data_IF_583763519381
#
_entry.id   IF_583763519381
#
_cell.length_a   1.000
_cell.length_b   1.000
_cell.length_c   1.000
_cell.angle_alpha   90.00
_cell.angle_beta   90.00
_cell.angle_gamma   90.00
#
_symmetry.space_group_name_H-M   'P 1'
#
loop_
_entity.id
_entity.type
_entity.pdbx_description
1 polymer ?
#
# COMPACT_ATOMS: atom_id res chain seq x y z
N UNK A 1 -18.86 -9.60 -7.71
CA UNK A 1 -17.10 -9.63 -8.00
C UNK A 1 -16.86 -9.22 -9.49
N UNK A 2 -16.23 -8.47 -9.39
CA UNK A 2 -15.60 -8.03 -11.24
C UNK A 2 -14.48 -9.18 -11.23
N UNK A 3 -14.29 -10.16 -12.17
CA UNK A 3 -13.14 -11.10 -12.19
C UNK A 3 -11.99 -10.24 -12.72
N UNK A 4 -11.94 -9.34 -12.88
CA UNK A 4 -10.48 -8.81 -13.27
C UNK A 4 -9.97 -7.55 -11.82
N UNK A 5 -10.99 -7.80 -10.34
CA UNK A 5 -10.26 -6.59 -9.63
C UNK A 5 -9.34 -7.98 -9.10
N UNK A 6 -7.75 -7.27 -8.91
CA UNK A 6 -7.01 -7.94 -7.84
C UNK A 6 -6.67 -7.30 -6.54
N UNK A 7 -7.77 -6.97 -6.02
CA UNK A 7 -8.01 -6.53 -4.77
C UNK A 7 -8.49 -7.66 -3.93
N UNK A 8 -7.78 -7.96 -2.88
CA UNK A 8 -7.93 -8.90 -1.73
C UNK A 8 -9.02 -8.77 -1.61
N UNK A 9 -9.81 -7.87 -1.43
CA UNK A 9 -10.87 -7.88 -0.36
C UNK A 9 -12.46 -7.83 -1.75
N UNK A 10 -12.08 -8.05 -3.12
CA UNK A 10 -13.21 -8.24 -4.22
C UNK A 10 -13.40 -6.79 -4.58
N UNK A 11 -13.03 -5.75 -3.69
CA UNK A 11 -13.59 -4.56 -3.92
C UNK A 11 -13.50 -3.97 -5.58
N UNK A 12 -14.72 -3.20 -6.40
CA UNK A 12 -14.95 -2.71 -7.37
C UNK A 12 -16.15 -1.38 -7.04
N UNK A 13 -15.62 -0.30 -7.89
CA UNK A 13 -17.28 0.86 -7.97
C UNK A 13 -18.13 0.00 -8.97
N UNK A 14 -18.91 0.27 -8.86
CA UNK A 14 -20.22 -0.38 -9.60
C UNK A 14 -20.64 1.16 -10.63
N UNK A 15 -20.23 2.00 -10.37
CA UNK A 15 -20.62 3.76 -11.42
C UNK A 15 -20.00 3.13 -12.72
N UNK A 16 -20.19 3.98 -13.53
CA UNK A 16 -19.66 3.82 -15.07
C UNK A 16 -18.41 4.32 -15.01
N UNK A 17 -17.45 4.70 -15.78
CA UNK A 17 -16.35 6.07 -15.71
C UNK A 17 -16.92 6.40 -17.51
N UNK A 18 -16.63 7.86 -16.78
CA UNK A 18 -16.63 8.47 -18.41
C UNK A 18 -14.95 7.96 -18.93
N UNK A 19 -14.27 7.22 -19.71
CA UNK A 19 -13.10 7.10 -20.09
C UNK A 19 -12.39 7.81 -20.70
N UNK A 20 -13.07 8.78 -21.38
CA UNK A 20 -12.76 10.22 -22.01
C UNK A 20 -11.90 11.23 -21.35
N UNK A 21 -12.27 11.07 -20.24
CA UNK A 21 -11.88 11.89 -19.30
C UNK A 21 -10.31 11.48 -18.27
N UNK A 22 -10.65 10.22 -18.93
CA UNK A 22 -9.64 9.63 -17.74
C UNK A 22 -8.11 10.23 -18.45
N UNK A 23 -6.96 10.34 -17.27
CA UNK A 23 -5.44 11.34 -17.57
C UNK A 23 -4.59 10.26 -17.30
N UNK A 24 -3.73 9.90 -17.97
CA UNK A 24 -2.19 9.09 -17.97
C UNK A 24 -1.12 9.74 -17.35
N UNK A 25 -1.20 8.65 -16.18
CA UNK A 25 0.27 9.18 -15.37
C UNK A 25 1.37 8.76 -16.16
N UNK A 26 1.86 9.10 -17.16
CA UNK A 26 3.08 8.87 -18.04
C UNK A 26 4.33 9.27 -17.26
N UNK A 27 5.01 8.24 -16.38
CA UNK A 27 6.61 8.41 -16.07
C UNK A 27 7.86 8.29 -16.49
N UNK A 28 8.72 8.84 -16.63
CA UNK A 28 10.07 8.48 -16.63
C UNK A 28 10.58 7.71 -15.51
N UNK A 29 11.33 6.86 -15.04
CA UNK A 29 12.55 6.67 -13.99
C UNK A 29 12.95 7.25 -13.14
N UNK A 30 12.68 8.08 -12.07
CA UNK A 30 12.98 8.54 -11.13
C UNK A 30 11.74 9.74 -10.93
N UNK A 31 10.70 9.77 -11.91
CA UNK A 31 9.27 10.51 -11.69
C UNK A 31 8.43 9.96 -10.77
N UNK A 32 8.15 10.92 -9.77
CA UNK A 32 7.02 10.96 -8.65
C UNK A 32 5.50 11.52 -9.41
N UNK A 33 4.32 10.92 -9.70
CA UNK A 33 3.36 11.52 -9.40
C UNK A 33 2.67 11.49 -7.64
N UNK A 34 1.86 12.59 -7.50
CA UNK A 34 1.09 12.66 -6.23
C UNK A 34 -0.30 12.88 -6.13
N UNK A 35 -1.13 12.29 -5.74
CA UNK A 35 -2.08 12.38 -6.04
C UNK A 35 -3.08 11.89 -4.32
N UNK A 36 -4.28 12.44 -3.98
CA UNK A 36 -5.21 12.19 -3.12
C UNK A 36 -5.73 10.84 -3.25
N UNK A 37 -5.79 9.99 -1.76
CA UNK A 37 -6.08 8.62 -1.50
C UNK A 37 -7.69 8.25 -2.06
N UNK A 38 -8.43 9.24 -2.44
CA UNK A 38 -9.58 9.37 -2.67
C UNK A 38 -9.87 9.51 -4.57
N UNK A 39 -8.53 9.72 -5.14
CA UNK A 39 -8.69 9.83 -6.55
C UNK A 39 -8.91 8.02 -7.46
N UNK A 40 -9.87 7.85 -7.91
CA UNK A 40 -10.69 7.17 -8.81
C UNK A 40 -9.17 6.68 -9.70
N UNK A 41 -8.40 5.60 -9.11
CA UNK A 41 -7.66 5.56 -10.32
C UNK A 41 -7.51 3.52 -10.95
N UNK A 42 -6.53 3.66 -11.39
CA UNK A 42 -6.29 1.98 -11.84
C UNK A 42 -5.48 1.77 -12.65
N UNK A 43 -4.76 0.89 -13.54
CA UNK A 43 -3.50 0.37 -14.05
C UNK A 43 -4.10 -0.98 -14.96
N UNK A 44 -3.86 -0.58 -16.11
CA UNK A 44 -4.13 -1.25 -17.23
C UNK A 44 -2.43 -2.69 -17.28
N UNK A 45 -3.20 -3.55 -17.98
CA UNK A 45 -2.30 -4.94 -17.92
C UNK A 45 -0.71 -4.20 -18.81
N UNK A 46 0.21 -4.62 -18.24
CA UNK A 46 1.50 -4.54 -18.89
C UNK A 46 1.56 -5.38 -20.16
N UNK A 47 1.32 -4.74 -21.20
CA UNK A 47 1.63 -5.45 -22.64
C UNK A 47 3.28 -4.87 -22.93
N UNK A 48 4.25 -4.88 -22.81
CA UNK A 48 5.81 -3.88 -22.61
C UNK A 48 6.44 -5.65 -22.26
N UNK A 49 7.86 -5.32 -22.80
CA UNK A 49 8.66 -6.44 -22.74
C UNK A 49 9.03 -6.51 -21.30
N UNK A 50 9.45 -5.50 -20.67
CA UNK A 50 9.84 -5.06 -19.18
C UNK A 50 8.68 -5.07 -18.41
N UNK A 51 9.39 -5.17 -16.89
CA UNK A 51 8.24 -5.31 -15.53
C UNK A 51 8.38 -4.04 -15.95
N UNK A 52 7.13 -3.58 -15.01
CA UNK A 52 7.03 -1.93 -14.30
C UNK A 52 6.41 -2.02 -12.86
N UNK A 53 7.38 -1.39 -12.75
CA UNK A 53 7.87 -1.29 -10.82
C UNK A 53 7.48 -0.13 -10.40
N UNK A 54 6.82 -0.08 -9.30
CA UNK A 54 6.38 1.86 -8.66
C UNK A 54 6.77 1.21 -7.36
N UNK A 55 6.78 2.51 -6.41
CA UNK A 55 7.26 2.61 -5.36
C UNK A 55 5.63 3.50 -5.01
N UNK A 56 5.16 2.91 -4.03
CA UNK A 56 3.50 3.42 -3.37
C UNK A 56 4.24 4.47 -1.77
N UNK A 57 4.28 5.27 -1.71
CA UNK A 57 4.46 6.22 -0.34
C UNK A 57 3.17 6.85 0.11
N UNK A 58 2.62 6.13 1.00
CA UNK A 58 1.49 6.91 1.53
C UNK A 58 1.40 7.85 2.51
N UNK A 59 1.58 9.23 2.81
CA UNK A 59 1.77 10.47 3.66
C UNK A 59 0.51 10.84 4.26
N UNK A 60 0.23 11.19 5.37
CA UNK A 60 -0.81 11.82 5.85
C UNK A 60 -0.38 12.05 7.51
N UNK A 61 -1.20 13.08 7.83
CA UNK A 61 -0.83 14.07 8.76
C UNK A 61 -1.18 13.04 10.22
N UNK A 62 -0.14 13.78 11.00
CA UNK A 62 -0.43 12.96 12.52
C UNK A 62 -1.70 12.61 13.31
N UNK A 63 -2.40 13.37 12.96
CA UNK A 63 -4.31 13.75 13.40
C UNK A 63 -4.66 12.78 12.80
N UNK A 64 -4.61 12.19 12.15
CA UNK A 64 -5.10 11.35 11.09
C UNK A 64 -5.39 9.96 11.91
N UNK A 65 -6.71 9.43 12.02
CA UNK A 65 -6.50 8.08 12.70
C UNK A 65 -7.13 6.74 11.76
N UNK A 66 -6.46 5.62 12.31
CA UNK A 66 -6.47 4.70 11.12
C UNK A 66 -8.10 4.01 11.37
N UNK A 67 -8.42 3.41 10.79
CA UNK A 67 -10.38 3.35 10.38
C UNK A 67 -10.96 2.25 10.89
N UNK A 68 -9.94 1.26 11.46
CA UNK A 68 -10.43 -0.41 11.62
C UNK A 68 -9.06 -0.50 13.16
N UNK A 69 -8.04 -1.16 13.00
CA UNK A 69 -7.15 -1.44 13.32
C UNK A 69 -5.97 -0.67 13.71
N UNK A 70 -5.50 -0.70 14.65
CA UNK A 70 -4.31 0.66 14.88
C UNK A 70 -2.86 0.06 14.04
N UNK A 71 -2.23 1.10 13.59
CA UNK A 71 -1.50 0.40 12.86
C UNK A 71 -0.15 1.06 12.83
N UNK A 72 1.27 0.69 12.18
CA UNK A 72 2.67 1.40 12.44
C UNK A 72 2.92 2.45 11.65
N UNK A 73 2.99 3.58 12.04
CA UNK A 73 3.63 4.17 10.74
C UNK A 73 5.15 5.34 11.17
N UNK A 74 5.72 5.75 10.28
CA UNK A 74 6.95 6.15 10.64
C UNK A 74 6.76 7.79 10.62
N UNK A 75 7.03 8.62 11.93
CA UNK A 75 7.18 9.83 11.45
C UNK A 75 8.49 10.55 10.47
N UNK A 76 8.13 11.06 9.71
CA UNK A 76 8.67 12.00 8.55
C UNK A 76 8.82 12.98 9.00
N UNK A 77 8.20 13.67 9.27
CA UNK A 77 8.63 15.31 9.61
C UNK A 77 7.70 15.94 11.11
N UNK A 78 7.93 16.74 11.44
CA UNK A 78 7.44 17.29 12.39
C UNK A 78 7.52 16.87 13.77
N UNK A 79 6.23 16.64 14.55
CA UNK A 79 6.44 15.92 16.07
C UNK A 79 4.70 15.48 15.83
N UNK A 80 4.97 14.16 16.54
CA UNK A 80 3.53 13.21 16.65
C UNK A 80 3.30 13.89 18.55
N UNK A 81 1.85 14.62 18.45
CA UNK A 81 0.99 15.01 19.76
C UNK A 81 0.50 14.06 20.23
N UNK A 82 -0.09 13.32 19.23
CA UNK A 82 -1.57 12.34 19.16
C UNK A 82 -1.17 11.11 19.35
N UNK A 83 -0.37 10.50 18.68
CA UNK A 83 -0.14 9.03 19.37
C UNK A 83 -1.03 8.10 18.62
N UNK A 84 -1.63 8.49 17.68
CA UNK A 84 -2.67 7.79 16.68
C UNK A 84 -2.25 6.20 16.34
N UNK A 85 -0.92 6.43 16.09
CA UNK A 85 -0.36 5.27 15.60
C UNK A 85 0.85 4.89 15.84
N UNK A 86 1.21 3.52 16.32
CA UNK A 86 2.48 2.65 16.46
C UNK A 86 4.03 3.26 15.78
N UNK A 87 4.51 3.59 16.44
CA UNK A 87 5.53 3.73 15.73
C UNK A 87 6.68 2.66 15.06
N UNK A 88 6.98 3.33 14.07
CA UNK A 88 7.66 2.60 12.90
C UNK A 88 9.29 2.91 13.02
N UNK A 89 10.39 2.55 13.80
CA UNK A 89 11.29 3.52 13.38
C UNK A 89 12.09 3.54 11.87
N UNK A 90 12.72 4.66 12.03
CA UNK A 90 14.22 4.14 11.04
C UNK A 90 14.75 3.07 11.26
N UNK A 91 14.61 2.50 10.12
CA UNK A 91 16.06 1.26 9.77
C UNK A 91 17.44 1.86 10.23
N UNK A 92 18.27 1.03 11.38
CA UNK A 92 19.21 1.35 11.92
C UNK A 92 20.29 0.99 10.94
N UNK A 93 20.34 -0.08 9.97
CA UNK A 93 21.27 0.07 8.91
C UNK A 93 20.56 -1.05 8.11
N UNK A 94 20.92 -1.08 6.92
CA UNK A 94 20.69 -1.92 5.72
C UNK A 94 20.59 -3.60 6.01
N UNK A 95 19.70 -4.35 6.21
CA UNK A 95 19.69 -5.57 6.43
C UNK A 95 20.18 -5.98 8.03
N UNK A 96 19.93 -4.87 8.82
CA UNK A 96 20.56 -5.17 10.05
C UNK A 96 19.22 -6.12 10.99
N UNK A 97 19.52 -7.40 11.83
CA UNK A 97 18.80 -7.73 12.51
C UNK A 97 17.12 -6.65 12.69
N UNK A 98 17.61 -5.65 13.48
CA UNK A 98 16.61 -4.77 14.21
C UNK A 98 15.45 -4.38 12.98
N UNK A 99 15.96 -4.27 11.50
CA UNK A 99 15.28 -3.58 10.61
C UNK A 99 14.74 -4.78 10.21
N UNK A 100 14.96 -5.86 10.19
CA UNK A 100 14.18 -7.06 9.60
C UNK A 100 13.25 -7.09 10.41
N UNK A 101 13.55 -7.64 11.80
CA UNK A 101 12.74 -7.63 13.02
C UNK A 101 11.30 -6.67 13.05
N UNK A 102 11.70 -5.46 12.81
CA UNK A 102 10.80 -4.35 12.65
C UNK A 102 10.21 -4.31 11.36
N UNK A 103 10.49 -4.93 9.71
CA UNK A 103 10.03 -5.21 9.05
C UNK A 103 9.06 -6.15 9.09
N UNK A 104 9.18 -7.17 9.58
CA UNK A 104 8.43 -8.24 9.96
C UNK A 104 7.31 -8.09 10.58
N UNK A 105 7.51 -7.58 11.86
CA UNK A 105 6.54 -6.69 12.75
C UNK A 105 5.34 -6.13 11.83
N UNK A 106 6.16 -5.05 11.34
CA UNK A 106 5.37 -3.88 10.29
C UNK A 106 4.34 -4.78 9.57
N UNK A 107 5.08 -5.66 8.67
CA UNK A 107 4.51 -6.21 7.54
C UNK A 107 3.02 -7.54 7.98
N UNK A 108 3.37 -8.31 8.85
CA UNK A 108 2.29 -9.17 9.43
C UNK A 108 1.51 -8.26 10.13
N UNK A 109 1.43 -6.82 10.72
CA UNK A 109 0.58 -6.09 11.39
C UNK A 109 -0.64 -5.57 10.70
N UNK A 110 0.33 -5.17 8.77
CA UNK A 110 -0.71 -4.30 7.72
C UNK A 110 -1.36 -5.50 7.02
N UNK A 111 -0.96 -6.99 7.37
CA UNK A 111 -1.52 -8.00 6.23
C UNK A 111 -3.04 -8.58 6.97
N UNK A 112 -2.76 -8.17 8.41
CA UNK A 112 -3.77 -8.64 9.29
C UNK A 112 -5.40 -7.45 8.27
N UNK A 113 -5.17 -6.06 8.21
CA UNK A 113 -5.62 -5.16 7.66
C UNK A 113 -6.31 -5.80 6.39
N UNK A 114 -5.47 -5.87 5.26
CA UNK A 114 -5.57 -6.82 4.19
C UNK A 114 -6.27 -7.53 3.96
N UNK A 115 -6.03 -9.05 4.61
CA UNK A 115 -6.39 -9.98 4.82
C UNK A 115 -7.60 -10.45 5.40
N UNK A 116 -7.70 -9.77 6.63
CA UNK A 116 -8.88 -10.05 7.26
C UNK A 116 -9.90 -9.69 6.45
N UNK A 117 -11.12 -10.95 6.60
CA UNK A 117 -12.19 -10.89 6.05
C UNK A 117 -12.09 -10.88 4.14
N UNK A 118 -10.65 -11.30 4.16
CA UNK A 118 -10.48 -11.39 2.35
C UNK A 118 -10.77 -12.89 1.90
N UNK A 119 -11.11 -12.82 0.67
CA UNK A 119 -11.13 -14.27 -0.16
C UNK A 119 -9.79 -14.85 -0.27
N UNK A 120 -8.10 -14.03 -0.06
CA UNK A 120 -7.40 -14.95 -0.08
C UNK A 120 -6.09 -14.36 0.97
N UNK A 121 -5.59 -15.38 1.50
CA UNK A 121 -4.70 -15.55 2.23
C UNK A 121 -3.56 -14.44 1.86
N UNK A 122 -2.59 -13.80 2.77
CA UNK A 122 -1.31 -13.31 2.94
C UNK A 122 -0.63 -13.86 1.72
N UNK A 123 -0.12 -13.50 0.98
CA UNK A 123 1.35 -13.77 0.06
C UNK A 123 2.93 -14.27 1.29
N UNK A 124 3.81 -14.94 0.60
CA UNK A 124 5.11 -14.47 1.08
C UNK A 124 5.52 -13.37 1.97
N UNK A 125 5.26 -11.95 0.41
CA UNK A 125 5.77 -10.91 0.62
C UNK A 125 4.61 -10.26 2.41
N UNK A 126 3.70 -10.94 2.15
CA UNK A 126 3.00 -10.71 3.64
C UNK A 126 3.44 -11.55 4.30
N UNK A 127 4.07 -12.61 5.00
CA UNK A 127 4.36 -13.47 5.57
C UNK A 127 4.04 -15.18 5.60
N UNK A 128 2.78 -14.77 4.49
CA UNK A 128 2.10 -16.03 4.02
C UNK A 128 2.92 -17.15 3.75
N UNK A 129 2.04 -18.49 3.04
CA UNK A 129 2.94 -19.23 2.56
C UNK A 129 2.09 -19.43 0.57
N UNK A 130 1.41 -18.33 0.19
CA UNK A 130 0.97 -18.20 -1.16
C UNK A 130 2.35 -17.35 -2.03
N UNK A 131 2.59 -18.01 -2.83
CA UNK A 131 3.32 -17.26 -4.11
C UNK A 131 2.73 -16.01 -4.29
N UNK A 132 3.88 -15.02 -4.56
CA UNK A 132 3.54 -13.66 -4.60
C UNK A 132 3.84 -13.82 -5.98
N UNK A 133 1.99 -13.77 -6.67
CA UNK A 133 1.77 -13.81 -8.39
C UNK A 133 2.19 -12.57 -8.81
#
# INVERSE_FOLDING_TARGET
>A
DDPRSILAKGQYITDAFDESKAVDFTLQPGEMVMFDNSLVHGSGTNFGPDRRFLLLVEMFPTWAKPPRVRQPAMLLRGTDTTGNFDDEPRPDAEWSETALDNWAAVVNSRAKLIFEDSRIGPSEAYGGKRPAT
#
